data_IF_047556149119
#
_entry.id   IF_047556149119
#
_cell.length_a   1.000
_cell.length_b   1.000
_cell.length_c   1.000
_cell.angle_alpha   90.00
_cell.angle_beta   90.00
_cell.angle_gamma   90.00
#
_symmetry.space_group_name_H-M   'P 1'
#
loop_
_entity.id
_entity.type
_entity.pdbx_description
1 polymer ?
#
# COMPACT_ATOMS: atom_id res chain seq x y z
N UNK A 1 16.41 -18.18 10.27
CA UNK A 1 15.75 -17.94 8.93
C UNK A 1 14.21 -18.34 9.17
N UNK A 2 13.65 -17.48 10.14
CA UNK A 2 11.99 -18.26 10.88
C UNK A 2 11.61 -17.86 9.17
N UNK A 3 11.06 -19.13 9.00
CA UNK A 3 9.57 -19.17 7.46
C UNK A 3 8.75 -18.42 7.54
N UNK A 4 8.33 -17.21 7.21
CA UNK A 4 7.13 -16.42 7.19
C UNK A 4 6.30 -17.38 7.15
N UNK A 5 5.20 -17.79 8.18
CA UNK A 5 4.09 -18.83 8.16
C UNK A 5 3.13 -18.13 6.62
N UNK A 6 2.72 -19.47 5.91
CA UNK A 6 1.63 -19.17 4.68
C UNK A 6 0.13 -18.50 5.28
N UNK A 7 -0.04 -17.32 4.20
CA UNK A 7 -1.06 -16.52 4.62
C UNK A 7 -2.29 -17.18 4.01
N UNK A 8 -2.91 -17.31 5.63
CA UNK A 8 -4.36 -17.08 6.17
C UNK A 8 -4.48 -15.01 5.24
N UNK A 9 -5.39 -15.10 4.63
CA UNK A 9 -5.90 -13.48 4.16
C UNK A 9 -5.33 -13.02 5.46
N UNK A 10 -4.64 -11.87 4.08
CA UNK A 10 -3.61 -10.86 5.39
C UNK A 10 -4.91 -9.81 5.43
N UNK A 11 -4.28 -9.48 7.13
CA UNK A 11 -4.91 -8.17 7.38
C UNK A 11 -3.74 -7.13 7.79
N UNK A 12 -4.57 -6.07 7.43
CA UNK A 12 -3.13 -4.42 7.78
C UNK A 12 -3.25 -4.62 9.49
N UNK A 13 -2.48 -4.54 10.01
CA UNK A 13 -2.46 -4.16 11.48
C UNK A 13 -1.96 -3.19 11.95
N UNK A 14 -2.31 -2.03 13.13
CA UNK A 14 -0.80 -1.39 13.67
C UNK A 14 -0.11 -1.78 14.92
N UNK A 15 0.30 -1.35 15.17
CA UNK A 15 1.60 -1.32 16.06
C UNK A 15 0.53 -0.46 17.35
N UNK A 16 0.45 -1.62 17.88
CA UNK A 16 -0.49 -1.75 19.25
C UNK A 16 -1.16 -0.65 19.44
N UNK A 17 -2.63 -1.00 18.21
CA UNK A 17 -3.40 -0.54 17.92
C UNK A 17 -3.34 0.85 17.92
N UNK A 18 -2.40 1.83 17.90
CA UNK A 18 -2.40 2.99 17.29
C UNK A 18 -2.99 3.31 15.73
N UNK A 19 -2.90 4.82 15.31
CA UNK A 19 -3.39 5.22 14.22
C UNK A 19 -1.90 5.27 13.36
N UNK A 20 -2.35 4.70 12.21
CA UNK A 20 -1.13 5.25 11.19
C UNK A 20 -1.70 6.16 10.74
N UNK A 21 -0.40 7.05 10.44
CA UNK A 21 -0.52 8.88 9.76
C UNK A 21 -0.12 8.83 8.71
N UNK A 22 -0.60 8.91 7.52
CA UNK A 22 0.13 9.37 6.32
C UNK A 22 0.08 10.78 6.04
N UNK A 23 1.08 11.68 5.85
CA UNK A 23 1.01 12.90 5.01
C UNK A 23 -0.50 13.19 3.68
N UNK A 24 -0.19 11.81 2.72
CA UNK A 24 -1.27 12.62 1.63
C UNK A 24 -3.02 11.75 1.64
N UNK A 25 -2.82 11.61 3.03
CA UNK A 25 -4.42 11.21 3.16
C UNK A 25 -4.79 12.67 4.12
N UNK A 26 -6.29 13.51 3.36
CA UNK A 26 -6.66 14.30 3.12
C UNK A 26 -6.53 14.67 5.00
N UNK A 27 -6.61 15.93 5.70
CA UNK A 27 -6.48 16.62 6.95
C UNK A 27 -7.88 16.06 7.32
N UNK A 28 -8.86 15.76 6.67
CA UNK A 28 -10.11 15.73 7.37
C UNK A 28 -9.85 13.87 8.07
N UNK A 29 -8.87 12.91 7.33
CA UNK A 29 -8.87 11.93 8.48
C UNK A 29 -7.60 11.81 9.34
N UNK A 30 -8.07 12.14 10.51
CA UNK A 30 -7.01 11.77 11.78
C UNK A 30 -5.83 10.59 11.78
N UNK A 31 -6.03 10.20 10.73
CA UNK A 31 -5.31 8.42 11.01
C UNK A 31 -5.84 7.60 10.50
N UNK A 32 -5.85 6.17 9.89
CA UNK A 32 -6.13 5.35 9.65
C UNK A 32 -5.99 3.86 10.65
N UNK A 33 -6.66 2.97 10.81
CA UNK A 33 -6.18 1.61 11.86
C UNK A 33 -6.50 0.44 11.18
N UNK A 34 -6.53 -0.46 11.95
CA UNK A 34 -6.39 -1.62 11.22
C UNK A 34 -7.35 -2.31 10.33
N UNK A 35 -7.22 -2.93 9.39
CA UNK A 35 -8.17 -3.51 8.66
C UNK A 35 -7.91 -5.13 8.37
N UNK A 36 -9.08 -5.72 8.52
CA UNK A 36 -9.21 -6.95 8.61
C UNK A 36 -9.05 -7.72 7.38
N UNK A 37 -9.11 -7.19 6.64
CA UNK A 37 -8.93 -7.70 4.91
C UNK A 37 -8.46 -6.47 4.17
N UNK A 38 -7.17 -7.21 3.22
CA UNK A 38 -6.68 -5.93 1.97
C UNK A 38 -7.41 -5.44 1.16
N UNK A 39 -8.58 -6.31 1.04
CA UNK A 39 -9.45 -5.70 -0.17
C UNK A 39 -10.30 -3.86 1.28
N UNK A 40 -10.45 -4.26 1.74
CA UNK A 40 -11.18 -2.89 2.67
C UNK A 40 -9.75 -1.46 2.55
N UNK A 41 -8.58 -2.18 2.81
CA UNK A 41 -7.84 -1.48 2.98
C UNK A 41 -7.41 -0.85 1.54
N UNK A 42 -7.31 -1.79 0.43
CA UNK A 42 -7.14 -0.75 -0.86
C UNK A 42 -8.43 0.40 -1.16
N UNK A 43 -9.77 -0.37 -1.23
CA UNK A 43 -11.24 0.34 -0.83
C UNK A 43 -10.85 2.18 0.28
N UNK A 44 -10.10 1.85 1.31
CA UNK A 44 -10.04 3.10 1.41
C UNK A 44 -8.70 3.95 1.26
N UNK A 45 -7.48 3.07 0.89
CA UNK A 45 -6.89 4.10 -0.21
C UNK A 45 -6.76 4.80 -1.33
N UNK A 46 -8.22 4.19 -2.33
CA UNK A 46 -8.82 4.90 -3.14
C UNK A 46 -9.88 5.85 -2.86
N UNK A 47 -10.19 6.13 -1.47
CA UNK A 47 -11.04 7.11 -0.69
C UNK A 47 -12.50 6.95 -1.40
N UNK A 48 -12.58 5.10 -1.51
CA UNK A 48 -14.29 4.87 -2.05
C UNK A 48 -14.02 5.04 -3.82
N UNK A 49 -13.12 5.93 -4.09
CA UNK A 49 -13.30 5.85 -5.90
C UNK A 49 -13.39 4.13 -6.16
N UNK A 50 -14.85 3.99 -6.88
CA UNK A 50 -15.00 2.72 -7.55
C UNK A 50 -14.78 3.11 -9.16
N UNK A 51 -14.55 1.72 -9.89
CA UNK A 51 -14.79 1.70 -11.06
C UNK A 51 -16.14 2.63 -11.56
N UNK A 52 -16.20 3.33 -12.27
CA UNK A 52 -17.45 4.01 -12.90
C UNK A 52 -17.56 4.16 -14.52
N UNK A 53 -18.85 3.76 -14.81
CA UNK A 53 -18.64 4.41 -16.36
C UNK A 53 -18.23 5.36 -16.86
N UNK A 54 -18.46 6.46 -16.26
CA UNK A 54 -18.09 8.09 -16.50
C UNK A 54 -17.15 8.25 -16.13
N UNK A 55 -15.67 7.52 -15.21
CA UNK A 55 -14.88 7.38 -15.03
C UNK A 55 -13.90 7.78 -15.92
N UNK A 56 -12.44 8.36 -15.53
CA UNK A 56 -10.99 8.50 -16.64
C UNK A 56 -10.71 6.63 -16.72
N UNK A 57 -10.84 6.52 -17.57
CA UNK A 57 -9.89 4.95 -18.42
C UNK A 57 -8.97 4.61 -17.34
N UNK A 58 -8.45 5.51 -17.52
CA UNK A 58 -7.19 5.11 -16.99
C UNK A 58 -7.34 4.70 -15.33
N UNK A 59 -7.79 5.22 -14.56
CA UNK A 59 -7.95 4.74 -13.23
C UNK A 59 -9.06 3.49 -13.73
N UNK A 60 -9.62 3.25 -14.14
CA UNK A 60 -10.90 2.16 -14.34
C UNK A 60 -9.66 1.16 -14.60
N UNK A 61 -8.62 1.16 -15.56
CA UNK A 61 -7.78 0.07 -15.70
C UNK A 61 -6.82 -0.30 -14.66
N UNK A 62 -6.23 0.38 -13.75
CA UNK A 62 -5.72 0.64 -12.75
C UNK A 62 -6.46 -0.14 -11.70
N UNK A 63 -7.95 0.18 -11.66
CA UNK A 63 -8.57 -0.91 -10.32
C UNK A 63 -9.15 -1.93 -11.26
N UNK A 64 -8.82 -2.18 -12.12
CA UNK A 64 -9.06 -3.11 -12.40
C UNK A 64 -7.83 -4.41 -12.52
N UNK A 65 -6.73 -3.80 -12.50
CA UNK A 65 -4.99 -4.58 -11.88
C UNK A 65 -5.52 -5.52 -10.86
N UNK A 66 -5.56 -3.80 -10.22
CA UNK A 66 -5.78 -4.22 -8.24
C UNK A 66 -6.96 -5.31 -8.04
N UNK A 67 -7.89 -5.39 -8.28
CA UNK A 67 -9.21 -6.46 -8.61
C UNK A 67 -8.29 -7.66 -8.95
N UNK A 68 -7.96 -8.03 -9.96
CA UNK A 68 -7.33 -9.17 -10.61
C UNK A 68 -6.40 -9.97 -10.17
N UNK A 69 -5.47 -8.72 -9.56
CA UNK A 69 -3.52 -9.32 -9.54
C UNK A 69 -3.70 -10.27 -7.71
N UNK A 70 -3.18 -11.58 -8.20
CA UNK A 70 -2.70 -12.13 -7.17
C UNK A 70 -1.44 -11.75 -6.72
N UNK A 71 -1.91 -10.81 -5.14
CA UNK A 71 -0.19 -10.36 -4.65
C UNK A 71 0.14 -11.31 -3.86
N UNK A 72 1.38 -11.36 -4.29
CA UNK A 72 1.77 -12.43 -2.70
C UNK A 72 2.34 -11.01 -1.52
N UNK A 73 2.05 -10.79 -0.66
CA UNK A 73 2.56 -10.26 0.29
C UNK A 73 3.92 -10.53 0.65
N UNK A 74 4.56 -9.21 0.57
CA UNK A 74 5.99 -9.70 0.90
C UNK A 74 6.30 -8.24 1.65
N UNK A 75 7.78 -8.45 2.10
CA UNK A 75 8.25 -6.80 2.81
C UNK A 75 8.69 -5.63 1.85
N UNK A 76 7.95 -4.56 2.08
CA UNK A 76 7.74 -3.60 1.02
C UNK A 76 8.27 -2.33 1.63
N UNK A 77 9.54 -1.37 1.30
CA UNK A 77 9.51 -0.39 1.53
C UNK A 77 8.71 0.78 1.68
N UNK A 78 7.64 1.12 1.04
CA UNK A 78 6.44 1.70 1.04
C UNK A 78 6.70 2.75 0.42
N UNK A 79 7.99 3.65 0.83
CA UNK A 79 8.44 4.73 -0.11
C UNK A 79 9.45 4.89 -0.43
N UNK A 80 9.19 3.68 -1.80
CA UNK A 80 10.52 3.72 -2.43
C UNK A 80 10.69 4.87 -3.45
N UNK A 81 11.38 5.65 -3.67
CA UNK A 81 12.08 6.85 -4.49
C UNK A 81 13.12 6.95 -4.38
N UNK A 82 13.53 8.05 -5.96
CA UNK A 82 14.89 8.26 -5.78
C UNK A 82 15.45 9.06 -4.61
N UNK A 83 14.96 10.10 -3.65
CA UNK A 83 15.35 10.09 -2.83
C UNK A 83 16.00 9.21 -1.64
N UNK A 84 15.19 8.31 -1.83
CA UNK A 84 15.97 7.03 -0.09
C UNK A 84 16.41 6.45 -1.08
N UNK A 85 17.23 6.65 -2.54
CA UNK A 85 18.52 5.39 -2.89
C UNK A 85 19.55 6.27 -2.77
N UNK A 86 20.32 5.16 -1.99
CA UNK A 86 21.78 5.80 -2.17
C UNK A 86 22.45 4.87 -3.65
N UNK A 87 23.13 6.13 -4.23
CA UNK A 87 24.06 5.51 -5.65
C UNK A 87 25.58 6.26 -5.45
N UNK A 88 26.43 4.99 -5.97
CA UNK A 88 27.66 5.18 -6.02
C UNK A 88 27.65 4.90 -7.59
N UNK A 89 28.39 6.00 -8.68
CA UNK A 89 28.60 5.71 -10.15
C UNK A 89 26.70 5.35 -10.86
N UNK A 90 27.43 4.40 -11.18
CA UNK A 90 25.65 3.86 -11.59
C UNK A 90 25.08 2.64 -10.89
N UNK A 91 25.50 2.59 -9.48
CA UNK A 91 25.30 1.24 -8.69
C UNK A 91 24.27 1.80 -7.34
N UNK A 92 23.45 1.62 -7.17
CA UNK A 92 22.74 1.51 -6.12
C UNK A 92 23.26 0.79 -4.71
N UNK A 93 23.68 1.56 -4.19
CA UNK A 93 24.42 1.09 -2.55
C UNK A 93 23.64 0.99 -1.78
N UNK A 94 23.10 1.58 -1.59
CA UNK A 94 21.57 1.38 -0.17
C UNK A 94 20.43 1.88 -0.49
N UNK A 95 19.53 1.96 0.29
CA UNK A 95 17.91 1.92 0.76
C UNK A 95 17.90 2.54 2.02
N UNK A 96 17.32 3.59 2.03
CA UNK A 96 17.01 4.45 3.56
C UNK A 96 15.79 4.78 3.25
N UNK A 97 15.57 5.46 4.68
CA UNK A 97 14.31 5.89 5.07
C UNK A 97 13.59 4.34 4.92
#
# INVERSE_FOLDING_TARGET
MHALKSLTSGAVESVNDSKLYDSWISDDVSGFRSFDIIQSFHSFLTSGIKMSLNGLPDINKLLTLYQNSQFSTCLMHENLNSINILVDEDKIVGIVD
#
